data_IF_004699090318
#
_entry.id   IF_004699090318
#
_cell.length_a   1.000
_cell.length_b   1.000
_cell.length_c   1.000
_cell.angle_alpha   90.00
_cell.angle_beta   90.00
_cell.angle_gamma   90.00
#
_symmetry.space_group_name_H-M   'P 1'
#
loop_
_entity.id
_entity.type
_entity.pdbx_description
1 polymer ?
#
# COMPACT_ATOMS: atom_id res chain seq x y z
N UNK A 1 10.54 1.51 -16.98
CA UNK A 1 11.15 2.34 -15.33
C UNK A 1 11.63 1.35 -14.46
N UNK A 2 13.29 1.72 -14.45
CA UNK A 2 14.05 0.67 -12.76
C UNK A 2 13.43 0.27 -11.93
N UNK A 3 14.18 -0.53 -11.13
CA UNK A 3 13.15 -0.87 -9.82
C UNK A 3 13.49 1.08 -8.90
N UNK A 4 14.94 1.47 -9.03
CA UNK A 4 14.80 3.03 -8.13
C UNK A 4 13.76 3.97 -8.43
N UNK A 5 14.10 3.89 -9.93
CA UNK A 5 12.44 5.16 -10.42
C UNK A 5 11.14 4.38 -9.97
N UNK A 6 10.80 3.11 -9.76
CA UNK A 6 9.43 2.79 -9.24
C UNK A 6 9.26 2.55 -7.61
N UNK A 7 10.60 2.79 -7.03
CA UNK A 7 10.74 2.58 -5.45
C UNK A 7 10.37 4.13 -4.83
N UNK A 8 10.97 5.61 -5.88
CA UNK A 8 10.87 6.64 -6.14
C UNK A 8 9.89 7.36 -6.24
N UNK A 9 8.83 7.12 -6.99
CA UNK A 9 7.86 6.95 -7.64
C UNK A 9 6.64 6.66 -6.08
N UNK A 10 7.00 5.96 -5.46
CA UNK A 10 6.22 5.30 -4.72
C UNK A 10 6.87 5.97 -3.14
N UNK A 11 7.94 6.71 -2.88
CA UNK A 11 8.44 7.26 -1.48
C UNK A 11 7.93 8.56 -1.64
N UNK A 12 7.21 9.40 -2.87
CA UNK A 12 7.17 10.68 -3.31
C UNK A 12 5.62 10.80 -3.70
N UNK A 13 5.23 9.79 -2.71
CA UNK A 13 3.87 9.79 -1.95
C UNK A 13 3.74 10.01 -0.50
N UNK A 14 4.10 10.90 -0.13
CA UNK A 14 4.05 11.53 1.11
C UNK A 14 2.24 10.40 1.67
N UNK A 15 3.20 9.65 2.88
CA UNK A 15 1.96 8.77 3.34
C UNK A 15 1.44 9.72 4.44
N UNK A 16 0.04 9.84 5.11
CA UNK A 16 -0.35 10.52 5.81
C UNK A 16 1.04 10.43 7.39
N UNK A 17 0.95 11.82 8.01
CA UNK A 17 2.09 11.85 9.14
C UNK A 17 1.47 11.17 10.16
N UNK A 18 -0.07 11.03 10.22
CA UNK A 18 -0.36 10.04 11.49
C UNK A 18 -0.73 8.86 10.48
N UNK A 19 0.31 7.79 10.32
CA UNK A 19 0.07 6.45 10.15
C UNK A 19 -0.85 5.61 10.79
N UNK A 20 -1.50 6.57 12.16
CA UNK A 20 -1.81 5.69 13.41
C UNK A 20 -1.48 4.84 14.23
N UNK A 21 -2.12 3.25 14.30
CA UNK A 21 -1.87 2.42 14.52
C UNK A 21 -1.42 1.07 13.05
N UNK A 22 -1.32 1.46 11.94
CA UNK A 22 -0.27 1.11 10.92
C UNK A 22 1.03 0.82 11.28
N UNK A 23 1.63 0.10 10.62
CA UNK A 23 3.01 -0.39 10.20
C UNK A 23 3.13 -0.70 9.15
N UNK A 24 4.18 -0.35 8.76
CA UNK A 24 4.93 -0.82 7.05
C UNK A 24 5.53 -1.96 7.22
N UNK A 25 5.16 -3.06 7.20
CA UNK A 25 5.79 -4.35 7.22
C UNK A 25 6.31 -4.49 5.94
N UNK A 26 6.08 -4.11 4.40
CA UNK A 26 7.19 -4.30 3.85
C UNK A 26 7.17 -2.42 3.12
N UNK A 27 7.90 -1.66 3.17
CA UNK A 27 8.06 0.21 2.91
C UNK A 27 8.46 0.38 1.33
N UNK A 28 7.78 1.23 1.10
CA UNK A 28 8.96 1.35 -0.51
C UNK A 28 10.50 1.92 -0.19
N UNK A 29 10.88 1.88 1.20
CA UNK A 29 12.13 1.95 0.77
C UNK A 29 13.00 0.42 1.69
N UNK A 30 12.00 -0.94 1.83
CA UNK A 30 12.54 -1.59 1.73
C UNK A 30 11.37 -3.23 1.57
N UNK A 31 11.05 -2.27 0.05
CA UNK A 31 10.14 -3.36 -0.77
C UNK A 31 10.74 -5.18 -0.47
N UNK A 32 9.89 -6.25 -0.26
CA UNK A 32 10.21 -7.25 -0.63
C UNK A 32 10.12 -7.27 -2.42
N UNK A 33 11.00 -8.24 -2.64
CA UNK A 33 11.03 -8.64 -4.56
C UNK A 33 10.48 -10.06 -4.21
N UNK A 34 9.48 -10.18 -4.75
CA UNK A 34 8.53 -11.44 -5.00
C UNK A 34 9.88 -12.60 -5.86
N UNK A 35 9.32 -13.78 -5.88
CA UNK A 35 9.62 -14.54 -6.96
C UNK A 35 10.08 -14.31 -8.64
N UNK A 36 8.96 -13.90 -9.01
CA UNK A 36 8.48 -13.27 -10.19
C UNK A 36 9.08 -11.99 -10.34
N UNK A 37 10.02 -11.30 -9.16
CA UNK A 37 10.98 -10.25 -10.02
C UNK A 37 10.03 -8.91 -9.72
N UNK A 38 8.96 -9.34 -9.35
CA UNK A 38 8.13 -7.93 -8.64
C UNK A 38 8.40 -7.21 -7.69
N UNK A 39 7.90 -5.83 -7.45
CA UNK A 39 7.84 -5.05 -5.97
C UNK A 39 6.70 -5.53 -5.49
N UNK A 40 6.85 -5.54 -3.88
CA UNK A 40 5.92 -5.65 -3.00
C UNK A 40 5.62 -4.92 -1.95
N UNK A 41 5.16 -4.47 -1.44
CA UNK A 41 4.83 -3.16 -0.88
C UNK A 41 3.36 -3.41 0.46
N UNK A 42 3.61 -3.54 1.80
CA UNK A 42 2.38 -3.88 2.74
C UNK A 42 2.36 -2.76 3.68
N UNK A 43 1.36 -2.40 4.42
CA UNK A 43 0.92 -1.76 5.65
C UNK A 43 0.04 -2.85 5.88
N UNK A 44 0.23 -2.99 7.58
CA UNK A 44 -0.83 -3.61 8.57
C UNK A 44 -1.17 -3.06 9.11
N UNK A 45 -2.49 -2.80 10.13
CA UNK A 45 -2.57 -2.49 11.20
C UNK A 45 -2.14 -3.34 12.34
N UNK A 46 -2.21 -2.48 13.35
CA UNK A 46 -1.86 -3.28 14.73
C UNK A 46 -2.18 -3.82 15.00
N UNK A 47 -3.68 -3.67 15.48
CA UNK A 47 -5.03 -3.84 16.03
C UNK A 47 -5.81 -4.68 15.19
N UNK A 48 -6.21 -4.16 14.21
CA UNK A 48 -6.79 -4.39 13.16
C UNK A 48 -6.91 -5.32 11.98
N UNK A 49 -7.80 -6.72 11.83
CA UNK A 49 -6.97 -7.35 10.60
C UNK A 49 -7.09 -7.07 9.82
N UNK A 50 -6.56 -5.41 8.81
CA UNK A 50 -6.43 -4.87 8.07
C UNK A 50 -5.41 -4.31 7.07
N UNK A 51 -5.28 -5.46 5.67
CA UNK A 51 -4.06 -5.25 5.32
C UNK A 51 -4.27 -4.16 3.90
N UNK A 52 -3.07 -3.43 3.59
CA UNK A 52 -2.83 -2.83 2.53
C UNK A 52 -1.61 -3.69 1.45
N UNK A 53 -2.08 -3.82 0.05
CA UNK A 53 -1.03 -5.15 -0.16
C UNK A 53 -0.78 -3.91 -1.90
N UNK A 54 0.73 -3.75 -2.75
CA UNK A 54 0.58 -3.43 -3.89
C UNK A 54 2.36 -3.72 -4.40
N UNK A 55 1.38 -4.42 -5.09
CA UNK A 55 2.25 -5.19 -6.20
C UNK A 55 3.17 -3.94 -7.11
N UNK A 56 4.26 -3.84 -7.84
CA UNK A 56 4.69 -3.13 -8.65
C UNK A 56 5.41 -3.72 -10.05
N UNK A 57 5.18 -3.52 -11.29
CA UNK A 57 5.94 -4.13 -11.90
C UNK A 57 6.20 -3.02 -13.33
N UNK A 58 7.37 -2.61 -13.78
CA UNK A 58 7.69 -2.01 -14.48
C UNK A 58 6.89 -0.72 -14.52
N UNK A 59 5.84 -0.09 -14.98
CA UNK A 59 4.75 0.72 -15.04
C UNK A 59 3.58 0.91 -14.41
N UNK A 60 2.94 -0.60 -14.14
CA UNK A 60 2.30 -0.86 -13.55
C UNK A 60 2.09 -1.33 -11.96
N UNK A 61 0.74 -1.24 -11.12
CA UNK A 61 0.87 -1.56 -10.28
C UNK A 61 -0.43 -2.11 -9.65
N UNK A 62 -0.56 -3.20 -9.30
CA UNK A 62 -1.89 -3.87 -8.32
C UNK A 62 -2.07 -3.51 -7.25
N UNK A 63 -3.15 -3.06 -6.70
CA UNK A 63 -3.31 -2.66 -5.54
C UNK A 63 -4.82 -3.65 -4.85
N UNK A 64 -4.32 -4.20 -3.66
CA UNK A 64 -6.07 -4.88 -3.33
C UNK A 64 -5.92 -4.39 -1.23
N UNK A 65 -6.79 -4.05 -1.07
CA UNK A 65 -6.85 -4.25 0.55
C UNK A 65 -7.66 -5.19 1.02
N UNK A 66 -6.78 -6.06 1.68
CA UNK A 66 -8.01 -7.33 2.99
C UNK A 66 -8.49 -6.42 4.67
N UNK A 67 -9.11 -6.94 4.26
CA UNK A 67 -10.10 -6.52 5.67
C UNK A 67 -10.55 -7.76 6.54
N UNK A 68 -9.97 -8.69 7.20
CA UNK A 68 -10.71 -10.07 7.85
C UNK A 68 -10.70 -10.79 6.53
N UNK A 69 -11.91 -11.40 6.50
CA UNK A 69 -11.94 -12.40 5.16
C UNK A 69 -12.56 -11.75 4.35
N UNK A 70 -12.41 -10.39 4.18
CA UNK A 70 -13.21 -9.71 3.06
C UNK A 70 -11.96 -9.11 2.36
N UNK A 71 -11.58 -9.19 0.57
CA UNK A 71 -10.94 -8.84 0.02
C UNK A 71 -11.26 -7.79 -0.79
N UNK A 72 -10.95 -6.36 -1.10
CA UNK A 72 -11.47 -5.84 -2.05
C UNK A 72 -11.05 -6.42 -3.57
N UNK A 73 -11.92 -6.18 -4.53
CA UNK A 73 -11.30 -5.96 -6.08
C UNK A 73 -9.95 -5.69 -6.31
N UNK A 74 -9.21 -6.22 -6.81
CA UNK A 74 -7.83 -5.75 -7.23
C UNK A 74 -7.85 -4.76 -8.40
N UNK A 75 -7.35 -3.45 -7.89
CA UNK A 75 -7.19 -1.94 -8.92
C UNK A 75 -6.29 -2.46 -9.71
N UNK A 76 -5.87 -2.10 -10.94
CA UNK A 76 -4.36 -1.97 -11.85
C UNK A 76 -4.33 -0.62 -12.47
N UNK A 77 -3.62 -0.03 -11.51
CA UNK A 77 -3.41 1.12 -11.84
C UNK A 77 -1.87 1.63 -12.47
N UNK A 78 -1.39 2.72 -12.65
CA UNK A 78 -0.16 3.03 -12.67
C UNK A 78 0.12 2.99 -11.27
N UNK A 79 2.03 3.19 -11.62
CA UNK A 79 2.88 3.40 -10.01
C UNK A 79 2.29 4.69 -9.49
N UNK A 80 2.17 5.67 -10.20
CA UNK A 80 2.26 6.94 -9.38
C UNK A 80 0.82 6.88 -9.12
N UNK A 81 -0.39 6.43 -9.90
CA UNK A 81 -1.97 6.65 -9.22
C UNK A 81 -1.49 5.34 -8.11
N UNK A 82 -0.85 4.58 -7.98
CA UNK A 82 -1.13 4.19 -6.77
C UNK A 82 -0.62 4.25 -5.47
N UNK A 83 0.52 4.76 -5.84
CA UNK A 83 1.11 5.60 -4.64
C UNK A 83 -0.13 7.01 -3.77
N UNK A 84 -0.90 7.22 -4.64
CA UNK A 84 -2.46 8.27 -4.22
C UNK A 84 -3.31 7.38 -4.08
N UNK A 85 -3.82 6.05 -4.37
CA UNK A 85 -4.63 5.43 -3.94
C UNK A 85 -4.59 4.59 -2.64
N UNK A 86 -3.12 4.62 -2.65
CA UNK A 86 -2.95 3.56 -1.67
C UNK A 86 -3.05 4.56 -0.18
N UNK A 87 -2.57 6.03 -0.17
CA UNK A 87 -2.57 6.88 0.58
C UNK A 87 -4.17 7.05 1.19
N UNK A 88 -5.37 7.24 -0.28
CA UNK A 88 -6.45 7.61 -0.05
C UNK A 88 -6.88 6.58 1.02
N UNK A 89 -6.64 5.40 0.54
CA UNK A 89 -7.59 4.50 1.53
C UNK A 89 -6.99 4.38 2.68
N UNK A 90 -5.61 4.21 2.96
CA UNK A 90 -5.07 4.24 4.48
C UNK A 90 -5.68 5.12 5.22
N UNK A 91 -6.13 6.55 4.62
CA UNK A 91 -6.60 7.75 5.13
C UNK A 91 -7.90 7.35 5.55
N UNK A 92 -9.06 6.63 4.47
CA UNK A 92 -10.57 6.28 4.94
C UNK A 92 -10.69 5.51 5.65
N UNK A 93 -9.53 4.21 5.74
CA UNK A 93 -9.60 3.34 6.51
C UNK A 93 -9.54 3.94 8.21
N UNK A 94 -8.10 4.71 8.60
CA UNK A 94 -8.16 5.25 9.64
C UNK A 94 -9.67 6.07 10.65
N UNK A 95 -9.80 6.85 9.25
CA UNK A 95 -10.81 7.88 9.66
C UNK A 95 -12.21 6.69 10.13
N UNK A 96 -12.60 5.54 9.52
CA UNK A 96 -13.88 4.50 9.44
C UNK A 96 -12.97 3.59 11.15
N UNK A 97 -11.91 3.32 11.26
CA UNK A 97 -11.67 2.87 12.48
C UNK A 97 -11.66 3.48 13.62
N UNK A 98 -11.33 5.04 13.70
CA UNK A 98 -11.45 6.28 14.87
C UNK A 98 -12.51 6.71 14.83
N UNK A 99 -13.85 6.38 13.76
CA UNK A 99 -15.32 6.44 14.21
C UNK A 99 -15.83 5.06 15.30
N UNK A 100 -15.36 4.27 14.67
CA UNK A 100 -15.72 2.77 15.31
C UNK A 100 -15.03 2.86 17.13
N UNK A 101 -14.81 3.41 17.41
CA UNK A 101 -14.05 3.71 18.66
C UNK A 101 -14.40 4.48 20.12
#
# INVERSE_FOLDING_TARGET
>A
MNREELMAVMQHTPLPERMGNFERTYSPQNAEQTAAGLLFVEYRHLSADVKFQVLLQAESALIQVVQGAAVTPMRKLTVEEAGHVLRSDLLMMLEDLEDEL
#
